data_IF_007833095932
#
_entry.id   IF_007833095932
#
_cell.length_a   1.000
_cell.length_b   1.000
_cell.length_c   1.000
_cell.angle_alpha   90.00
_cell.angle_beta   90.00
_cell.angle_gamma   90.00
#
_symmetry.space_group_name_H-M   'P 1'
#
loop_
_entity.id
_entity.type
_entity.pdbx_description
1 polymer ?
#
# COMPACT_ATOMS: atom_id res chain seq x y z
N UNK A 1 12.84 -32.53 -4.65
CA UNK A 1 13.06 -32.88 -5.72
C UNK A 1 12.38 -32.12 -6.53
N UNK A 2 13.03 -30.99 -7.35
CA UNK A 2 13.10 -30.64 -9.05
C UNK A 2 11.65 -30.95 -9.28
N UNK A 3 10.56 -30.39 -9.87
CA UNK A 3 9.32 -31.41 -10.22
C UNK A 3 9.35 -30.80 -11.50
N UNK A 4 9.51 -29.94 -12.12
CA UNK A 4 9.82 -28.90 -13.39
C UNK A 4 10.21 -27.95 -13.73
N UNK A 5 10.05 -26.95 -14.25
CA UNK A 5 10.91 -25.49 -14.92
C UNK A 5 9.65 -24.92 -15.26
N UNK A 6 9.69 -23.52 -14.77
CA UNK A 6 8.58 -22.48 -15.70
C UNK A 6 9.40 -21.44 -16.49
N UNK A 7 8.76 -20.91 -17.11
CA UNK A 7 9.51 -19.39 -17.75
C UNK A 7 8.66 -18.87 -17.25
N UNK A 8 9.64 -17.54 -16.93
CA UNK A 8 8.93 -16.28 -16.41
C UNK A 8 9.98 -15.13 -16.66
N UNK A 9 8.90 -14.36 -16.62
CA UNK A 9 9.44 -13.10 -17.24
C UNK A 9 9.24 -11.83 -16.45
N UNK A 10 10.23 -10.96 -16.29
CA UNK A 10 9.83 -9.79 -15.13
C UNK A 10 10.28 -8.23 -16.30
N UNK A 11 9.51 -7.41 -15.78
CA UNK A 11 9.73 -6.10 -16.55
C UNK A 11 10.78 -5.51 -15.78
N UNK A 12 11.68 -5.16 -16.01
CA UNK A 12 13.21 -4.35 -15.18
C UNK A 12 13.08 -3.00 -15.68
N UNK A 13 14.03 -2.04 -15.01
CA UNK A 13 14.59 -0.72 -15.37
C UNK A 13 14.89 -1.01 -17.02
N UNK A 14 14.33 0.46 -17.35
CA UNK A 14 14.84 0.51 -18.91
C UNK A 14 16.03 0.66 -19.21
N UNK A 15 16.66 0.38 -20.07
CA UNK A 15 18.19 0.29 -20.61
C UNK A 15 18.22 1.38 -21.45
N UNK A 16 18.26 2.83 -21.46
CA UNK A 16 17.88 3.99 -22.18
C UNK A 16 16.84 3.77 -22.64
N UNK A 17 16.12 4.09 -23.57
CA UNK A 17 14.72 4.03 -24.02
C UNK A 17 14.15 2.76 -24.28
N UNK A 18 14.77 1.82 -24.42
CA UNK A 18 14.04 0.38 -24.66
C UNK A 18 13.83 0.07 -23.19
N UNK A 19 12.60 -0.98 -23.09
CA UNK A 19 12.28 -1.56 -22.14
C UNK A 19 13.06 -2.93 -21.86
N UNK A 20 13.49 -3.18 -20.79
CA UNK A 20 14.44 -4.21 -20.46
C UNK A 20 13.52 -5.16 -19.52
N UNK A 21 13.37 -6.41 -19.73
CA UNK A 21 12.78 -7.64 -19.52
C UNK A 21 13.97 -8.75 -18.98
N UNK A 22 13.69 -9.20 -17.76
CA UNK A 22 14.62 -10.04 -17.18
C UNK A 22 13.51 -11.60 -17.47
N UNK A 23 14.65 -12.77 -18.15
CA UNK A 23 13.65 -13.88 -18.61
C UNK A 23 14.41 -14.95 -17.71
N UNK A 24 13.96 -16.06 -16.93
CA UNK A 24 14.36 -17.59 -16.73
C UNK A 24 13.24 -18.46 -16.27
N UNK A 25 14.19 -19.73 -16.59
CA UNK A 25 13.69 -21.25 -15.79
C UNK A 25 13.36 -21.06 -14.82
N UNK A 26 12.20 -21.15 -14.11
CA UNK A 26 12.38 -20.68 -11.84
C UNK A 26 12.00 -22.45 -11.95
N UNK A 27 12.93 -23.10 -11.19
CA UNK A 27 12.31 -24.66 -10.93
C UNK A 27 11.46 -24.56 -9.82
N UNK A 28 10.28 -24.72 -10.16
CA UNK A 28 9.74 -25.69 -9.20
C UNK A 28 9.79 -26.82 -8.33
N UNK A 29 9.07 -27.06 -6.79
CA UNK A 29 9.87 -27.94 -5.94
C UNK A 29 8.65 -29.27 -5.87
N UNK A 30 8.29 -30.29 -5.76
CA UNK A 30 7.27 -30.67 -4.88
C UNK A 30 7.94 -31.13 -3.63
N UNK A 31 6.64 -30.85 -2.59
CA UNK A 31 7.29 -31.53 -1.09
C UNK A 31 7.25 -32.76 -0.66
N UNK A 32 8.33 -33.63 -0.61
CA UNK A 32 8.10 -35.22 -0.15
C UNK A 32 6.70 -35.26 1.22
N UNK A 33 6.27 -34.41 1.63
CA UNK A 33 6.03 -34.91 3.46
C UNK A 33 4.20 -34.37 2.62
N UNK A 34 3.81 -33.69 2.11
CA UNK A 34 2.64 -33.16 1.90
C UNK A 34 2.01 -32.92 0.30
N UNK A 35 2.76 -32.91 -0.78
CA UNK A 35 2.88 -33.49 -2.17
C UNK A 35 2.95 -32.24 -2.67
N UNK A 36 3.01 -30.76 -2.27
CA UNK A 36 2.63 -28.97 -2.88
C UNK A 36 3.81 -29.30 -3.58
N UNK A 37 3.51 -28.76 -4.65
CA UNK A 37 4.53 -28.12 -5.73
C UNK A 37 4.55 -26.31 -5.74
N UNK A 38 5.84 -26.00 -5.44
CA UNK A 38 6.02 -24.59 -4.82
C UNK A 38 7.18 -23.99 -5.48
N UNK A 39 6.97 -23.22 -6.27
CA UNK A 39 7.89 -22.52 -7.67
C UNK A 39 9.02 -21.89 -6.49
N UNK A 40 10.61 -21.83 -6.64
CA UNK A 40 11.73 -21.11 -5.94
C UNK A 40 11.54 -20.07 -6.12
N UNK A 41 11.72 -18.86 -5.31
CA UNK A 41 11.99 -17.97 -5.01
C UNK A 41 13.26 -17.50 -5.85
N UNK A 42 13.03 -16.22 -6.52
CA UNK A 42 13.85 -15.36 -7.47
C UNK A 42 14.96 -14.18 -6.15
N UNK A 43 16.03 -13.95 -6.43
CA UNK A 43 16.89 -12.57 -5.89
C UNK A 43 15.98 -11.47 -6.23
N UNK A 44 15.54 -11.16 -7.24
CA UNK A 44 15.23 -9.76 -8.36
C UNK A 44 13.93 -9.76 -8.09
N UNK A 45 13.32 -10.69 -7.93
CA UNK A 45 11.88 -10.18 -7.64
C UNK A 45 10.73 -10.92 -6.39
N UNK A 46 9.64 -10.41 -6.22
CA UNK A 46 9.47 -10.92 -5.20
C UNK A 46 8.67 -11.61 -5.38
N UNK A 47 7.54 -12.40 -4.97
CA UNK A 47 6.52 -13.59 -5.52
C UNK A 47 5.14 -13.40 -5.67
N UNK A 48 5.12 -13.50 -6.95
CA UNK A 48 3.54 -13.07 -7.86
C UNK A 48 3.81 -11.90 -8.30
N UNK A 49 5.11 -10.65 -8.26
CA UNK A 49 5.58 -9.93 -9.11
C UNK A 49 5.89 -10.35 -10.78
N UNK A 50 5.54 -9.55 -11.30
CA UNK A 50 5.82 -9.36 -13.62
C UNK A 50 6.82 -8.39 -13.08
N UNK A 51 7.62 -7.92 -11.77
CA UNK A 51 8.39 -6.68 -11.96
C UNK A 51 9.74 -7.10 -11.23
N UNK A 52 10.74 -6.86 -11.47
CA UNK A 52 12.06 -6.86 -10.72
C UNK A 52 11.45 -5.65 -9.27
N UNK A 53 12.60 -6.33 -8.35
CA UNK A 53 12.52 -5.51 -6.92
C UNK A 53 12.85 -3.77 -7.32
N UNK A 54 14.15 -3.36 -8.17
CA UNK A 54 14.16 -2.50 -9.01
C UNK A 54 13.00 -1.49 -9.29
N UNK A 55 12.36 -2.33 -10.38
CA UNK A 55 11.12 -1.57 -11.28
C UNK A 55 10.62 -1.18 -10.38
N UNK A 56 10.18 -1.96 -9.15
CA UNK A 56 9.02 -1.80 -8.39
C UNK A 56 9.33 -0.41 -7.24
N UNK A 57 10.60 -0.09 -6.89
CA UNK A 57 10.91 1.00 -6.38
C UNK A 57 11.42 2.46 -6.94
N UNK A 58 11.53 1.84 -8.17
CA UNK A 58 11.11 3.14 -9.62
C UNK A 58 9.56 3.99 -9.32
N UNK A 59 8.84 2.44 -9.43
CA UNK A 59 7.66 2.84 -9.28
C UNK A 59 6.97 3.44 -8.17
N UNK A 60 7.67 2.69 -6.73
CA UNK A 60 7.33 3.82 -5.59
C UNK A 60 7.72 5.09 -5.80
N UNK A 61 8.91 5.33 -5.68
CA UNK A 61 9.79 6.58 -5.86
C UNK A 61 8.78 7.30 -6.96
N UNK A 62 8.29 7.46 -7.85
CA UNK A 62 7.32 7.98 -9.01
C UNK A 62 5.95 8.42 -8.00
N UNK A 63 5.64 7.31 -7.31
CA UNK A 63 4.55 7.79 -6.74
C UNK A 63 4.16 8.56 -5.55
N UNK A 64 5.90 8.87 -5.42
CA UNK A 64 5.54 9.78 -4.30
C UNK A 64 5.14 11.41 -4.73
N UNK A 65 5.82 11.47 -5.73
CA UNK A 65 5.83 13.00 -6.25
C UNK A 65 4.72 12.45 -7.87
N UNK A 66 3.95 11.80 -7.80
CA UNK A 66 3.09 12.05 -9.32
C UNK A 66 1.40 11.10 -8.54
N UNK A 67 0.42 11.01 -9.28
CA UNK A 67 -0.39 10.48 -9.32
C UNK A 67 -0.16 9.18 -9.79
N UNK A 68 -0.72 7.91 -9.64
CA UNK A 68 -0.42 6.75 -10.43
C UNK A 68 -0.48 6.45 -11.70
N UNK A 69 -1.28 7.30 -12.22
CA UNK A 69 -1.68 6.76 -13.71
C UNK A 69 -0.24 7.89 -14.56
N UNK A 70 0.34 8.72 -13.76
CA UNK A 70 1.09 9.45 -14.51
C UNK A 70 2.47 8.97 -14.18
N UNK A 71 2.49 8.35 -13.38
CA UNK A 71 3.69 7.34 -12.77
C UNK A 71 4.17 6.00 -13.86
N UNK A 72 2.58 5.26 -13.94
CA UNK A 72 2.43 4.46 -14.57
C UNK A 72 2.86 4.51 -16.35
N UNK A 73 2.11 5.57 -16.64
CA UNK A 73 2.69 6.54 -17.97
C UNK A 73 3.95 6.38 -18.53
N UNK A 74 4.81 7.04 -17.43
CA UNK A 74 6.45 6.91 -17.46
C UNK A 74 6.89 5.58 -17.43
N UNK A 75 6.32 5.09 -16.67
CA UNK A 75 6.71 3.65 -16.81
C UNK A 75 6.35 2.51 -17.85
N UNK A 76 5.75 3.22 -18.71
CA UNK A 76 5.30 2.25 -19.08
C UNK A 76 4.38 1.54 -19.48
N UNK A 77 3.48 1.38 -18.22
CA UNK A 77 2.71 -0.19 -17.54
C UNK A 77 1.50 0.49 -17.77
N UNK A 78 0.76 -0.59 -17.37
CA UNK A 78 -1.17 -0.13 -17.06
C UNK A 78 -0.98 0.32 -15.70
N UNK A 79 -1.78 1.28 -15.09
CA UNK A 79 -2.09 1.75 -14.02
C UNK A 79 -2.77 0.63 -13.23
N UNK A 80 -3.22 -0.36 -13.25
CA UNK A 80 -3.46 -1.35 -12.76
C UNK A 80 -2.83 -2.04 -12.23
N UNK A 81 -1.38 -2.21 -13.02
CA UNK A 81 -0.36 -3.16 -12.26
C UNK A 81 0.13 -2.58 -11.05
N UNK A 82 0.15 -1.31 -11.62
CA UNK A 82 1.15 -0.04 -10.71
C UNK A 82 0.47 -0.06 -9.38
N UNK A 83 -0.69 0.24 -9.35
CA UNK A 83 -2.23 0.00 -7.97
C UNK A 83 -1.87 -1.09 -7.37
N UNK A 84 -1.63 -2.29 -7.88
CA UNK A 84 -1.27 -3.84 -7.25
C UNK A 84 -0.12 -3.48 -6.35
N UNK A 85 1.00 -2.79 -7.01
CA UNK A 85 2.50 -3.10 -6.46
C UNK A 85 2.01 -1.65 -4.91
N UNK A 86 1.87 -0.77 -5.26
CA UNK A 86 1.34 0.32 -4.04
C UNK A 86 0.71 -0.15 -3.11
N UNK A 87 -0.37 -0.93 -3.75
CA UNK A 87 -1.25 -1.50 -2.39
C UNK A 87 -0.43 -2.67 -1.41
N UNK A 88 0.33 -3.62 -2.19
CA UNK A 88 1.42 -4.32 -1.33
C UNK A 88 2.06 -3.84 -0.38
N UNK A 89 2.74 -2.54 -0.65
CA UNK A 89 3.91 -1.89 0.08
C UNK A 89 2.72 -1.09 1.06
N UNK A 90 2.44 -0.60 0.88
CA UNK A 90 1.36 0.00 2.01
C UNK A 90 0.43 -0.98 2.63
N UNK A 91 0.45 -1.89 2.31
CA UNK A 91 -0.44 -2.67 3.13
C UNK A 91 0.96 -3.55 4.09
N UNK A 92 2.03 -3.96 3.50
CA UNK A 92 3.26 -4.54 4.37
C UNK A 92 3.79 -3.16 5.71
N UNK A 93 3.63 -2.14 4.61
CA UNK A 93 3.69 -0.51 5.70
C UNK A 93 3.17 -0.31 6.54
N UNK A 94 1.66 -0.78 6.60
CA UNK A 94 0.68 -0.54 7.66
C UNK A 94 0.56 -1.29 8.63
N UNK A 95 1.14 -2.73 8.26
CA UNK A 95 1.01 -3.98 9.11
C UNK A 95 2.35 -3.83 10.22
N UNK A 96 2.79 -2.52 10.22
CA UNK A 96 4.14 -2.92 11.44
C UNK A 96 3.94 -1.16 12.04
N UNK A 97 3.12 -0.66 11.54
CA UNK A 97 2.61 0.80 12.02
C UNK A 97 2.31 0.67 13.49
N UNK A 98 2.99 1.75 14.30
CA UNK A 98 2.99 1.79 15.72
C UNK A 98 1.81 3.30 16.19
N UNK A 99 1.15 3.34 16.62
CA UNK A 99 -0.27 4.19 16.88
C UNK A 99 0.35 4.38 18.62
N UNK A 100 0.58 3.27 19.42
CA UNK A 100 1.06 3.83 20.72
C UNK A 100 1.78 5.12 21.44
N UNK A 101 2.32 5.68 20.67
CA UNK A 101 2.37 7.31 20.70
C UNK A 101 2.07 8.43 20.19
N UNK A 102 0.68 8.03 19.64
CA UNK A 102 -0.11 8.86 18.96
C UNK A 102 -0.88 10.04 19.64
N UNK A 103 -1.08 10.96 20.04
CA UNK A 103 -1.51 12.18 21.12
C UNK A 103 -2.18 12.87 20.52
N UNK A 104 -1.98 13.70 19.38
CA UNK A 104 -2.51 14.75 18.89
C UNK A 104 -3.22 14.27 17.50
N UNK A 105 -4.29 14.36 16.96
CA UNK A 105 -4.79 13.95 15.64
C UNK A 105 -5.63 14.83 14.90
N UNK A 106 -5.07 14.98 13.84
CA UNK A 106 -5.93 16.69 12.67
C UNK A 106 -7.38 15.58 12.13
N UNK A 107 -8.35 15.40 11.37
CA UNK A 107 -9.19 14.98 11.39
C UNK A 107 -10.01 15.81 10.55
N UNK A 108 -9.49 15.55 8.85
CA UNK A 108 -10.59 15.90 7.94
C UNK A 108 -11.09 15.23 6.67
N UNK A 109 -12.01 16.31 5.95
CA UNK A 109 -12.88 15.01 5.37
C UNK A 109 -12.35 16.09 3.56
N UNK A 110 -12.54 14.93 2.73
CA UNK A 110 -12.12 15.19 1.23
C UNK A 110 -13.19 14.60 0.67
N UNK A 111 -13.81 15.15 -0.48
CA UNK A 111 -14.51 14.66 -1.88
C UNK A 111 -13.72 13.98 -2.28
N UNK A 112 -14.21 12.83 -2.93
CA UNK A 112 -13.29 11.78 -3.94
C UNK A 112 -14.11 11.82 -5.44
N UNK A 113 -14.93 12.09 -5.35
CA UNK A 113 -15.65 12.25 -6.69
C UNK A 113 -16.87 13.46 -6.69
N UNK A 114 -17.58 14.22 -7.76
CA UNK A 114 -18.74 14.38 -8.16
C UNK A 114 -19.76 13.82 -7.26
N UNK A 115 -20.81 14.34 -5.95
CA UNK A 115 -22.03 13.24 -5.53
C UNK A 115 -21.94 13.51 -4.34
N UNK A 116 -21.35 13.70 -3.44
CA UNK A 116 -21.11 13.95 -2.25
C UNK A 116 -20.36 12.27 -1.81
N UNK A 117 -19.53 11.88 -2.36
CA UNK A 117 -18.70 10.82 -2.01
C UNK A 117 -17.38 11.62 -0.92
N UNK A 118 -17.27 11.14 0.13
CA UNK A 118 -16.37 11.81 0.98
C UNK A 118 -15.41 10.72 1.78
N UNK A 119 -14.19 10.87 2.17
CA UNK A 119 -13.51 10.28 2.95
C UNK A 119 -13.15 10.99 4.06
N UNK A 120 -13.05 10.37 4.93
CA UNK A 120 -12.59 10.89 6.52
C UNK A 120 -10.93 10.66 6.70
N UNK A 121 -10.14 11.05 6.69
CA UNK A 121 -8.83 11.17 6.91
C UNK A 121 -8.31 11.13 7.80
N UNK A 122 -7.42 10.70 9.09
CA UNK A 122 -7.18 11.06 10.20
C UNK A 122 -5.53 11.12 10.38
N UNK A 123 -5.08 11.87 10.93
CA UNK A 123 -3.42 12.52 10.96
C UNK A 123 -2.88 12.48 11.76
N UNK A 124 -1.84 12.11 12.57
CA UNK A 124 -0.87 12.49 13.35
C UNK A 124 0.03 13.61 13.04
N UNK A 125 -0.47 14.73 13.92
CA UNK A 125 0.00 15.84 13.63
C UNK A 125 1.59 16.43 14.55
N UNK A 126 2.01 15.27 15.15
CA UNK A 126 3.04 15.09 15.49
C UNK A 126 4.31 14.64 14.63
N UNK A 127 3.86 13.97 14.50
CA UNK A 127 4.72 13.14 13.47
C UNK A 127 4.44 13.38 11.93
N UNK A 128 3.53 13.98 11.65
CA UNK A 128 3.11 14.25 9.89
C UNK A 128 2.74 13.47 9.25
N UNK A 129 2.05 12.78 9.96
CA UNK A 129 1.68 11.11 9.13
C UNK A 129 0.69 10.49 9.07
N UNK A 130 -0.81 10.55 7.94
CA UNK A 130 -1.14 9.43 7.70
C UNK A 130 -1.33 8.50 8.60
N UNK A 131 -2.77 8.67 9.34
CA UNK A 131 -2.89 7.60 10.39
C UNK A 131 -3.85 6.59 10.05
N UNK A 132 -4.67 7.44 9.29
CA UNK A 132 -6.09 6.22 8.99
C UNK A 132 -7.35 6.92 7.60
N UNK A 133 -7.61 5.95 7.00
CA UNK A 133 -8.50 6.75 5.88
C UNK A 133 -9.49 5.88 5.65
N UNK A 134 -10.84 6.28 5.87
CA UNK A 134 -12.18 5.40 5.60
C UNK A 134 -13.23 6.44 4.40
N UNK A 135 -14.25 5.62 3.69
CA UNK A 135 -15.23 6.23 3.19
C UNK A 135 -16.31 6.77 4.17
N UNK A 136 -16.65 8.16 4.00
CA UNK A 136 -17.94 8.34 5.05
C UNK A 136 -17.60 9.26 5.44
N UNK A 137 -17.96 10.33 6.54
CA UNK A 137 -18.33 11.68 7.30
C UNK A 137 -19.07 11.85 8.45
N UNK A 138 -18.81 10.52 9.18
CA UNK A 138 -20.10 10.60 10.29
C UNK A 138 -19.25 10.04 11.43
N UNK A 139 -19.63 9.85 12.46
CA UNK A 139 -19.57 9.28 13.71
C UNK A 139 -19.01 7.98 14.02
N UNK A 140 -19.34 7.01 12.46
CA UNK A 140 -18.89 5.79 12.39
C UNK A 140 -17.65 5.66 12.12
N UNK A 141 -17.22 6.27 11.16
CA UNK A 141 -15.81 6.92 11.03
C UNK A 141 -14.91 6.88 12.35
N UNK A 142 -14.92 7.55 12.99
CA UNK A 142 -14.18 7.83 14.32
C UNK A 142 -14.77 6.68 14.97
N UNK A 143 -15.14 5.41 15.08
CA UNK A 143 -15.66 4.41 15.28
C UNK A 143 -14.25 3.60 14.81
N UNK A 144 -14.21 3.81 13.55
CA UNK A 144 -13.40 2.80 12.78
C UNK A 144 -11.94 3.27 13.00
N UNK A 145 -11.72 4.31 13.11
CA UNK A 145 -10.44 5.19 13.53
C UNK A 145 -10.24 4.26 15.14
N UNK A 146 -11.31 4.39 16.04
CA UNK A 146 -10.56 3.86 17.10
C UNK A 146 -10.31 2.38 17.38
N UNK A 147 -10.99 1.63 16.44
CA UNK A 147 -10.53 0.30 16.73
C UNK A 147 -9.26 -0.20 15.74
N UNK A 148 -9.09 0.83 14.70
CA UNK A 148 -7.93 0.42 13.97
C UNK A 148 -6.47 1.17 14.81
N UNK A 149 -6.69 2.11 15.32
CA UNK A 149 -5.80 2.51 16.53
C UNK A 149 -5.41 1.39 17.58
N UNK A 150 -6.32 0.64 18.05
CA UNK A 150 -6.50 -0.24 18.79
C UNK A 150 -5.74 -1.19 18.53
N UNK A 151 -5.82 -1.89 16.79
CA UNK A 151 -4.86 -2.47 16.29
C UNK A 151 -3.91 -2.45 16.24
N UNK A 152 -3.58 -0.92 16.15
CA UNK A 152 -1.84 -0.69 15.90
C UNK A 152 -1.19 0.00 17.32
N UNK A 153 -1.64 -0.91 18.57
CA UNK A 153 -1.08 -0.62 19.78
C UNK A 153 -1.49 0.76 20.52
N UNK A 154 -2.30 1.40 20.04
CA UNK A 154 -2.63 2.84 20.42
C UNK A 154 -4.02 2.39 21.20
N UNK A 155 -4.43 3.64 21.66
CA UNK A 155 -5.24 3.57 22.92
C UNK A 155 -6.26 4.96 22.61
N UNK A 156 -6.67 4.83 22.01
CA UNK A 156 -7.72 6.57 21.67
C UNK A 156 -8.32 7.34 22.89
N UNK A 157 -7.85 6.46 24.21
CA UNK A 157 -8.11 7.54 25.09
C UNK A 157 -7.00 8.39 25.52
N UNK A 158 -5.94 7.96 25.08
CA UNK A 158 -4.61 8.81 25.27
C UNK A 158 -4.29 10.13 24.06
N UNK A 159 -5.23 10.44 23.74
CA UNK A 159 -5.90 11.34 22.80
C UNK A 159 -6.09 12.33 23.26
N UNK A 160 -4.78 13.90 23.65
CA UNK A 160 -4.68 14.52 24.59
C UNK A 160 -5.77 15.91 23.31
N UNK A 161 -5.47 15.98 22.11
CA UNK A 161 -5.93 17.08 21.28
C UNK A 161 -6.60 16.25 20.24
N UNK A 162 -7.74 16.37 19.86
CA UNK A 162 -8.35 16.22 18.45
C UNK A 162 -8.84 18.05 17.77
N UNK A 163 -8.10 17.96 16.02
CA UNK A 163 -8.28 19.23 15.51
C UNK A 163 -9.22 18.85 14.47
N UNK A 164 -10.21 19.43 14.05
CA UNK A 164 -11.39 18.99 13.04
C UNK A 164 -11.46 20.05 12.16
N UNK A 165 -12.18 20.31 11.45
CA UNK A 165 -12.97 21.39 10.42
C UNK A 165 -14.36 21.55 10.98
N UNK A 166 -14.83 22.61 11.43
CA UNK A 166 -16.13 22.93 11.81
C UNK A 166 -17.25 22.27 11.37
N UNK A 167 -17.65 20.84 10.72
CA UNK A 167 -18.57 20.76 10.56
C UNK A 167 -18.80 19.87 11.21
N UNK A 168 -20.48 20.75 11.53
CA UNK A 168 -21.85 20.32 11.75
C UNK A 168 -21.56 18.54 12.04
N UNK A 169 -21.26 17.73 11.60
CA UNK A 169 -21.30 16.28 12.08
C UNK A 169 -20.55 15.68 13.23
N UNK A 170 -19.63 15.88 13.69
CA UNK A 170 -18.69 15.84 14.56
C UNK A 170 -18.86 16.45 16.03
N UNK A 171 -20.08 17.44 16.10
CA UNK A 171 -20.51 18.33 16.89
C UNK A 171 -21.44 18.02 18.00
N UNK A 172 -21.54 16.22 18.21
CA UNK A 172 -22.66 15.75 18.97
C UNK A 172 -21.78 14.83 19.70
#
# INVERSE_FOLDING_TARGET
MIHDRVRRSWRHLDFFQFEAWLHAEVPRVQCSGCGKTTQLPVPWAREGSGFTLLFEALGLSLCRELPVAQAANQMRVAPKRLWRRVRHYVEVARAKDDMSGVRHVGIDETSVKRGHQYITVVHDLAAKRLLFACPGRDHQTLGAFAEDMRAHGGDPATIEHACIDMGAAYAK
#
